data_IF_080487174026
#
_entry.id   IF_080487174026
#
_cell.length_a   1.000
_cell.length_b   1.000
_cell.length_c   1.000
_cell.angle_alpha   90.00
_cell.angle_beta   90.00
_cell.angle_gamma   90.00
#
_symmetry.space_group_name_H-M   'P 1'
#
loop_
_entity.id
_entity.type
_entity.pdbx_description
1 polymer ?
#
# COMPACT_ATOMS: atom_id res chain seq x y z
N UNK A 1 15.41 1.69 1.60
CA UNK A 1 14.72 0.46 1.97
C UNK A 1 13.28 0.39 2.22
N UNK A 2 12.70 -0.45 1.22
CA UNK A 2 11.13 -0.61 1.14
C UNK A 2 10.76 -2.08 1.92
N UNK A 3 9.38 -1.70 2.44
CA UNK A 3 8.74 -3.11 2.78
C UNK A 3 7.66 -3.05 1.99
N UNK A 4 7.68 -4.82 1.31
CA UNK A 4 7.10 -5.48 0.78
C UNK A 4 5.54 -5.79 1.72
N UNK A 5 4.62 -6.32 1.11
CA UNK A 5 3.44 -6.71 2.37
C UNK A 5 2.40 -7.56 1.01
N UNK A 6 2.68 -8.64 1.24
CA UNK A 6 2.10 -9.55 0.11
C UNK A 6 0.65 -9.59 0.50
N UNK A 7 -0.76 -9.35 -0.49
CA UNK A 7 -1.75 -9.01 -0.12
C UNK A 7 -1.98 -9.98 -1.30
N UNK A 8 -3.95 -10.41 -0.58
CA UNK A 8 -4.39 -11.57 -1.95
C UNK A 8 -4.99 -10.58 -3.23
N UNK A 9 -5.63 -8.59 -2.82
CA UNK A 9 -5.48 -7.86 -4.03
C UNK A 9 -5.14 -7.00 -3.29
N UNK A 10 -4.02 -5.82 -4.25
CA UNK A 10 -3.55 -4.64 -3.57
C UNK A 10 -4.69 -3.57 -3.58
N UNK A 11 -5.69 -3.85 -4.80
CA UNK A 11 -6.95 -2.51 -4.51
C UNK A 11 -8.23 -3.01 -3.83
N UNK A 12 -8.82 -4.26 -3.11
CA UNK A 12 -9.31 -4.84 -1.74
C UNK A 12 -8.70 -4.40 -0.79
N UNK A 13 -7.38 -4.67 -0.77
CA UNK A 13 -6.99 -3.83 1.13
C UNK A 13 -6.70 -2.43 0.79
N UNK A 14 -6.44 -1.59 0.03
CA UNK A 14 -5.90 -0.42 -0.17
C UNK A 14 -7.40 0.27 0.88
N UNK A 15 -8.39 0.41 0.68
CA UNK A 15 -9.33 0.80 1.25
C UNK A 15 -9.42 0.31 2.76
N UNK A 16 -8.80 -0.69 3.58
CA UNK A 16 -8.07 -1.30 4.73
C UNK A 16 -6.98 -0.31 5.40
N UNK A 17 -6.27 -0.11 4.68
CA UNK A 17 -4.85 1.04 4.50
C UNK A 17 -4.87 1.97 5.71
N UNK A 18 -6.40 3.66 5.54
CA UNK A 18 -6.53 4.10 6.56
C UNK A 18 -7.12 3.79 8.36
N UNK A 19 -7.77 2.34 7.98
CA UNK A 19 -7.81 2.08 9.17
C UNK A 19 -6.99 1.36 10.16
N UNK A 20 -5.54 1.04 9.65
CA UNK A 20 -4.57 0.97 10.03
C UNK A 20 -3.56 2.15 10.55
N UNK A 21 -3.96 3.40 10.17
CA UNK A 21 -2.91 4.49 10.52
C UNK A 21 -1.90 4.51 9.10
N UNK A 22 -2.61 4.12 8.01
CA UNK A 22 -1.53 4.20 6.74
C UNK A 22 -2.37 4.90 5.92
N UNK A 23 -1.71 5.60 4.71
CA UNK A 23 -2.81 6.31 3.66
C UNK A 23 -1.84 6.05 2.31
N UNK A 24 -2.63 6.02 1.15
CA UNK A 24 -2.32 5.81 0.10
C UNK A 24 -1.13 7.37 -0.34
N UNK A 25 -0.36 6.41 -0.72
CA UNK A 25 0.71 7.54 -1.36
C UNK A 25 0.29 8.65 -2.93
N UNK A 26 -0.18 9.88 -2.45
CA UNK A 26 -0.39 10.63 -3.51
C UNK A 26 0.42 10.76 -4.99
N UNK A 27 -0.08 10.22 -6.45
CA UNK A 27 0.52 10.35 -7.03
C UNK A 27 1.61 9.14 -7.40
N UNK A 28 1.38 8.09 -6.59
CA UNK A 28 2.28 7.08 -6.95
C UNK A 28 1.15 6.11 -8.01
N UNK A 29 2.19 5.39 -9.28
CA UNK A 29 1.34 4.33 -9.79
C UNK A 29 0.86 3.43 -9.63
N UNK A 30 -1.08 3.44 -9.39
CA UNK A 30 -1.93 2.06 -9.28
C UNK A 30 -1.46 1.26 -10.32
N UNK A 31 -0.50 0.28 -10.17
CA UNK A 31 -0.61 -0.67 -10.98
C UNK A 31 -1.40 -1.79 -10.62
N UNK A 32 -2.20 -2.76 -11.45
CA UNK A 32 -2.64 -3.66 -11.42
C UNK A 32 -1.85 -5.03 -9.91
N UNK A 33 -0.89 -5.64 -10.09
CA UNK A 33 0.04 -6.00 -9.24
C UNK A 33 0.51 -5.55 -8.02
N UNK A 34 0.47 -3.58 -7.66
CA UNK A 34 1.15 -3.25 -6.51
C UNK A 34 0.02 -1.69 -6.08
N UNK A 35 0.10 -1.33 -5.14
CA UNK A 35 -0.01 -0.04 -4.43
C UNK A 35 0.95 0.35 -3.55
N UNK A 36 0.91 1.84 -3.51
CA UNK A 36 2.56 2.23 -2.62
C UNK A 36 1.65 3.09 -1.75
N UNK A 37 1.71 2.83 -0.36
CA UNK A 37 1.12 3.51 1.20
C UNK A 37 1.92 3.70 1.75
N UNK A 38 2.02 4.82 2.74
CA UNK A 38 3.03 5.09 3.94
C UNK A 38 2.36 5.24 5.15
N UNK A 39 3.11 4.52 5.84
CA UNK A 39 2.22 3.79 6.94
C UNK A 39 2.44 4.90 8.03
N UNK A 40 2.03 5.09 9.43
CA UNK A 40 1.56 6.39 10.09
C UNK A 40 3.17 6.75 10.71
N UNK A 41 4.12 6.52 10.36
CA UNK A 41 5.61 6.87 10.85
C UNK A 41 5.88 7.82 9.65
N UNK A 42 5.12 8.15 8.77
CA UNK A 42 5.38 8.50 7.30
C UNK A 42 6.18 7.39 6.53
N UNK A 43 6.72 6.68 6.74
CA UNK A 43 7.50 5.71 6.09
C UNK A 43 6.71 5.15 5.24
N UNK A 44 7.18 5.00 3.37
CA UNK A 44 6.43 4.12 2.57
C UNK A 44 6.61 2.21 2.30
N UNK A 45 5.70 2.12 1.97
CA UNK A 45 5.77 0.70 1.96
C UNK A 45 4.56 0.08 0.56
N UNK A 46 4.70 -0.98 0.42
CA UNK A 46 4.05 -1.76 -0.64
C UNK A 46 3.20 -2.92 -0.68
N UNK A 47 1.72 -2.83 -0.96
CA UNK A 47 1.40 -3.81 -1.14
C UNK A 47 1.51 -4.28 -2.50
N UNK A 48 1.69 -5.94 -2.84
CA UNK A 48 2.08 -6.80 -3.67
C UNK A 48 1.14 -7.69 -3.68
N UNK A 49 0.76 -8.23 -4.94
CA UNK A 49 0.71 -9.50 -5.18
C UNK A 49 1.38 -10.59 -6.35
N UNK A 50 0.84 -11.54 -6.17
CA UNK A 50 1.41 -12.59 -6.93
C UNK A 50 0.73 -11.99 -8.88
#
# INVERSE_FOLDING_TARGET
>A
MRLDVMVTDPAESEPHVPALGAALLEGAPKSIGFRVCTGPAGHPFCLVTD
#
